data_IF_980263530390
#
_entry.id   IF_980263530390
#
_cell.length_a   1.000
_cell.length_b   1.000
_cell.length_c   1.000
_cell.angle_alpha   90.00
_cell.angle_beta   90.00
_cell.angle_gamma   90.00
#
_symmetry.space_group_name_H-M   'P 1'
#
loop_
_entity.id
_entity.type
_entity.pdbx_description
1 polymer ?
#
# COMPACT_ATOMS: atom_id res chain seq x y z
N UNK A 1 -28.30 13.96 -32.70
CA UNK A 1 -28.25 12.85 -31.62
C UNK A 1 -27.18 13.10 -30.53
N UNK A 2 -27.58 13.49 -29.15
CA UNK A 2 -26.25 13.52 -28.63
C UNK A 2 -25.61 11.91 -28.01
N UNK A 3 -24.41 12.00 -28.29
CA UNK A 3 -23.94 10.78 -28.01
C UNK A 3 -23.12 10.65 -26.31
N UNK A 4 -23.78 9.94 -26.18
CA UNK A 4 -23.54 9.99 -24.15
C UNK A 4 -21.98 9.02 -24.49
N UNK A 5 -20.93 9.49 -23.44
CA UNK A 5 -20.05 8.85 -23.79
C UNK A 5 -20.21 7.56 -23.06
N UNK A 6 -20.25 6.22 -23.35
CA UNK A 6 -20.16 5.43 -22.41
C UNK A 6 -19.52 4.19 -21.86
N UNK A 7 -18.29 4.92 -21.92
CA UNK A 7 -16.83 4.75 -21.37
C UNK A 7 -17.29 4.53 -19.75
N UNK A 8 -17.39 3.38 -19.36
CA UNK A 8 -17.51 3.13 -17.94
C UNK A 8 -16.04 3.10 -17.00
N UNK A 9 -15.63 4.65 -16.78
CA UNK A 9 -14.16 4.44 -16.09
C UNK A 9 -14.48 4.19 -14.53
N UNK A 10 -14.43 3.30 -13.94
CA UNK A 10 -14.58 2.88 -12.36
C UNK A 10 -14.13 3.55 -11.43
N UNK A 11 -13.61 4.44 -12.16
CA UNK A 11 -12.96 5.48 -10.99
C UNK A 11 -14.19 6.56 -10.63
N UNK A 12 -15.38 6.81 -11.36
CA UNK A 12 -16.34 6.88 -11.02
C UNK A 12 -17.50 6.51 -9.87
N UNK A 13 -17.46 4.93 -10.07
CA UNK A 13 -18.17 4.01 -9.65
C UNK A 13 -18.12 3.15 -8.54
N UNK A 14 -17.24 3.41 -7.89
CA UNK A 14 -16.84 2.51 -6.84
C UNK A 14 -16.37 3.49 -5.44
N UNK A 15 -16.74 3.14 -4.56
CA UNK A 15 -16.81 3.69 -3.12
C UNK A 15 -14.98 4.08 -3.10
N UNK A 16 -15.21 5.54 -2.64
CA UNK A 16 -13.54 5.94 -2.32
C UNK A 16 -12.78 4.69 -1.52
N UNK A 17 -13.33 4.24 -0.61
CA UNK A 17 -12.34 3.38 0.77
C UNK A 17 -11.75 1.98 -0.43
N UNK A 18 -12.63 1.45 -1.55
CA UNK A 18 -12.32 0.44 -2.20
C UNK A 18 -10.68 0.47 -3.02
N UNK A 19 -10.60 2.01 -3.58
CA UNK A 19 -9.04 2.27 -3.42
C UNK A 19 -8.14 2.11 -2.86
N UNK A 20 -8.52 2.78 -1.50
CA UNK A 20 -7.74 2.77 -0.51
C UNK A 20 -7.19 0.89 -0.40
N UNK A 21 -8.39 0.12 -0.28
CA UNK A 21 -8.15 -1.16 0.30
C UNK A 21 -7.07 -2.07 -0.97
N UNK A 22 -7.45 -1.91 -2.08
CA UNK A 22 -6.50 -1.96 -3.20
C UNK A 22 -4.76 -1.70 -3.14
N UNK A 23 -4.90 -0.38 -2.87
CA UNK A 23 -4.01 0.01 -2.29
C UNK A 23 -2.95 -0.47 -1.35
N UNK A 24 -3.89 -0.76 -0.21
CA UNK A 24 -3.43 -1.56 1.06
C UNK A 24 -2.95 -3.03 0.59
N UNK A 25 -3.35 -3.40 0.17
CA UNK A 25 -3.50 -5.47 -0.80
C UNK A 25 -2.03 -5.28 -1.57
N UNK A 26 -1.90 -4.06 -2.33
CA UNK A 26 -0.38 -3.57 -2.96
C UNK A 26 0.85 -3.40 -2.59
N UNK A 27 0.66 -2.51 -1.47
CA UNK A 27 1.52 -1.91 -0.53
C UNK A 27 2.05 -3.40 0.43
N UNK A 28 0.91 -3.88 0.92
CA UNK A 28 0.86 -5.40 1.64
C UNK A 28 1.71 -6.33 1.14
N UNK A 29 1.79 -7.03 0.03
CA UNK A 29 2.36 -7.68 -1.17
C UNK A 29 3.58 -7.60 -1.22
N UNK A 30 3.84 -6.84 -1.80
CA UNK A 30 5.34 -5.29 -2.20
C UNK A 30 5.96 -5.41 -1.03
N UNK A 31 5.27 -5.07 0.52
CA UNK A 31 6.49 -5.06 1.43
C UNK A 31 6.99 -6.53 2.26
N UNK A 32 5.97 -7.53 2.47
CA UNK A 32 6.44 -8.92 2.05
C UNK A 32 7.16 -9.50 1.29
N UNK A 33 7.32 -9.31 0.22
CA UNK A 33 8.14 -9.83 -0.95
C UNK A 33 9.80 -9.01 -0.84
N UNK A 34 9.76 -7.86 -0.80
CA UNK A 34 11.24 -7.06 -0.55
C UNK A 34 11.42 -7.27 1.20
N UNK A 35 10.42 -7.30 2.57
CA UNK A 35 11.28 -7.86 3.43
C UNK A 35 11.75 -9.22 3.03
N UNK A 36 11.14 -10.10 2.40
CA UNK A 36 11.74 -11.80 2.33
C UNK A 36 13.48 -11.27 2.09
N UNK A 37 13.55 -10.88 0.85
CA UNK A 37 14.43 -10.38 0.09
C UNK A 37 15.60 -9.81 0.65
N UNK A 38 15.47 -9.31 1.81
CA UNK A 38 16.04 -8.23 2.98
C UNK A 38 16.32 -9.24 4.04
N UNK A 39 15.66 -10.08 4.74
CA UNK A 39 15.83 -10.44 5.69
C UNK A 39 16.60 -11.47 5.63
N UNK A 40 16.26 -12.61 3.42
CA UNK A 40 17.02 -13.77 3.51
C UNK A 40 18.78 -13.17 2.94
N UNK A 41 18.70 -11.92 2.65
CA UNK A 41 20.55 -11.42 2.70
C UNK A 41 21.21 -11.14 4.21
N UNK A 42 20.48 -11.36 4.82
CA UNK A 42 21.02 -11.37 6.74
C UNK A 42 21.51 -12.72 7.13
N UNK A 43 22.62 -13.08 6.71
CA UNK A 43 22.88 -14.47 7.79
C UNK A 43 23.42 -14.47 9.16
N UNK A 44 23.36 -15.61 9.71
CA UNK A 44 23.70 -15.49 10.94
C UNK A 44 22.37 -15.53 11.85
N UNK A 45 21.56 -15.32 11.49
CA UNK A 45 20.10 -14.50 12.64
C UNK A 45 19.14 -15.86 12.75
N UNK A 46 18.96 -15.87 13.96
CA UNK A 46 18.06 -16.97 14.65
C UNK A 46 16.86 -16.87 14.01
N UNK A 47 16.19 -17.89 14.09
CA UNK A 47 14.94 -17.73 13.30
C UNK A 47 13.77 -16.93 13.98
N UNK A 48 13.79 -16.67 15.32
CA UNK A 48 13.24 -15.44 16.24
C UNK A 48 13.80 -14.15 15.66
N UNK A 49 15.12 -14.20 15.68
CA UNK A 49 15.10 -12.94 15.23
C UNK A 49 15.23 -12.72 13.47
N UNK A 50 14.84 -13.46 12.90
CA UNK A 50 14.74 -13.38 11.46
C UNK A 50 12.88 -12.37 11.24
N UNK A 51 12.15 -13.46 12.14
CA UNK A 51 10.93 -13.20 12.10
C UNK A 51 10.20 -11.41 12.76
N UNK A 52 11.50 -11.26 13.21
CA UNK A 52 11.10 -10.06 14.14
C UNK A 52 11.66 -8.77 13.19
N UNK A 53 12.72 -9.28 12.02
CA UNK A 53 13.09 -8.06 11.36
C UNK A 53 12.59 -8.39 10.28
N UNK A 54 11.87 -9.38 9.81
CA UNK A 54 10.78 -9.39 8.40
C UNK A 54 9.61 -8.48 9.40
N UNK A 55 9.43 -9.06 10.26
CA UNK A 55 7.71 -7.64 10.09
C UNK A 55 8.20 -5.88 10.52
N UNK A 56 9.64 -6.23 11.42
CA UNK A 56 10.27 -4.59 11.25
C UNK A 56 9.89 -4.40 10.16
N UNK A 57 10.72 -4.75 9.05
CA UNK A 57 11.21 -4.22 7.87
C UNK A 57 9.09 -4.06 7.28
N UNK A 58 8.38 -4.88 6.98
CA UNK A 58 6.69 -4.66 6.74
C UNK A 58 6.41 -2.96 7.37
N UNK A 59 6.40 -3.11 8.66
CA UNK A 59 6.39 -2.08 9.18
C UNK A 59 6.84 -0.91 8.72
N UNK A 60 8.37 -0.82 8.81
CA UNK A 60 8.83 0.30 8.21
C UNK A 60 8.20 0.77 6.38
N UNK A 61 7.83 -0.10 5.84
CA UNK A 61 8.07 0.00 4.48
C UNK A 61 6.08 0.85 4.59
N UNK A 62 5.21 0.25 5.59
CA UNK A 62 4.07 0.95 5.54
C UNK A 62 3.84 1.97 6.42
N UNK A 63 4.80 2.65 7.63
CA UNK A 63 5.18 4.12 7.61
C UNK A 63 5.55 5.05 6.38
N UNK A 64 6.85 4.17 5.85
CA UNK A 64 7.48 5.07 4.51
C UNK A 64 6.28 5.48 3.75
N UNK A 65 5.57 4.32 3.27
CA UNK A 65 4.49 4.66 2.35
C UNK A 65 3.20 5.55 2.77
N UNK A 66 2.23 5.39 3.87
CA UNK A 66 1.24 6.19 4.46
C UNK A 66 1.45 7.42 5.10
N UNK A 67 2.44 7.48 5.87
CA UNK A 67 2.88 8.52 6.48
C UNK A 67 3.72 9.46 5.59
N UNK A 68 5.04 9.25 4.93
CA UNK A 68 5.76 9.65 3.84
C UNK A 68 5.31 10.37 2.98
N UNK A 69 4.79 8.87 1.90
CA UNK A 69 4.68 9.40 0.60
C UNK A 69 3.85 10.03 0.64
N UNK A 70 2.20 9.20 1.11
CA UNK A 70 1.26 9.45 0.84
C UNK A 70 0.67 10.62 2.34
N UNK A 71 0.95 10.94 2.67
CA UNK A 71 0.92 12.43 3.90
C UNK A 71 1.92 13.36 3.19
N UNK A 72 2.47 13.41 3.02
CA UNK A 72 3.58 14.63 3.21
C UNK A 72 3.73 14.82 1.02
N UNK A 73 4.00 13.84 0.45
CA UNK A 73 3.89 13.88 -0.66
C UNK A 73 2.98 13.90 -1.58
N UNK A 74 2.11 12.97 -1.63
CA UNK A 74 0.36 13.17 -2.36
C UNK A 74 -0.33 13.90 -1.81
N UNK A 75 -0.34 14.48 -0.17
CA UNK A 75 -1.50 15.22 0.30
C UNK A 75 -2.53 14.82 0.14
N UNK A 76 -2.93 13.68 -0.12
CA UNK A 76 -4.10 13.02 -0.26
C UNK A 76 -4.62 12.93 1.67
N UNK A 77 -5.64 13.22 1.25
CA UNK A 77 -6.48 12.93 2.48
C UNK A 77 -7.31 11.54 2.56
N UNK A 78 -7.19 10.98 4.02
CA UNK A 78 -7.04 9.34 4.15
C UNK A 78 -8.58 8.63 4.05
N UNK A 79 -9.57 9.76 3.90
CA UNK A 79 -10.70 9.72 3.89
C UNK A 79 -11.97 10.91 3.34
N UNK A 80 -11.43 11.53 2.50
CA UNK A 80 -12.18 12.67 1.60
C UNK A 80 -13.63 11.79 0.93
N UNK A 81 -14.71 11.86 1.66
CA UNK A 81 -15.74 11.40 1.30
C UNK A 81 -16.35 12.49 0.69
N UNK A 82 -16.41 12.97 -1.16
CA UNK A 82 -17.23 13.58 -1.73
C UNK A 82 -18.19 12.69 -2.36
N UNK A 83 -19.39 12.97 -1.40
CA UNK A 83 -20.47 12.99 -2.13
C UNK A 83 -20.87 13.71 -2.76
#
# INVERSE_FOLDING_TARGET
>A
MTVHNNVHIPSESWPSWTWYAIEFGIVLAVSMLVSREITDFMEGLDGVQQNWIFYAIVAGIFLLWYVIIRGMVLKKNILRNRY
#
